data_IF_123414743253
#
_entry.id   IF_123414743253
#
_cell.length_a   1.000
_cell.length_b   1.000
_cell.length_c   1.000
_cell.angle_alpha   90.00
_cell.angle_beta   90.00
_cell.angle_gamma   90.00
#
_symmetry.space_group_name_H-M   'P 1'
#
loop_
_entity.id
_entity.type
_entity.pdbx_description
1 polymer ?
#
# COMPACT_ATOMS: atom_id res chain seq x y z
N UNK A 1 14.71 -24.35 -13.22
CA UNK A 1 13.68 -23.04 -13.34
C UNK A 1 14.10 -22.56 -12.29
N UNK A 2 14.54 -20.82 -12.49
CA UNK A 2 15.59 -19.94 -11.64
C UNK A 2 14.00 -19.06 -10.75
N UNK A 3 14.01 -20.14 -9.71
CA UNK A 3 12.56 -19.42 -8.72
C UNK A 3 12.66 -17.99 -8.23
N UNK A 4 13.86 -17.22 -8.04
CA UNK A 4 14.23 -15.82 -7.15
C UNK A 4 14.06 -15.02 -8.57
N UNK A 5 14.04 -15.50 -9.72
CA UNK A 5 13.95 -14.54 -10.93
C UNK A 5 12.29 -14.20 -11.23
N UNK A 6 11.74 -15.38 -10.79
CA UNK A 6 10.00 -15.39 -11.07
C UNK A 6 9.52 -14.72 -10.31
N UNK A 7 9.89 -14.91 -8.85
CA UNK A 7 9.32 -14.51 -7.49
C UNK A 7 9.46 -12.47 -7.49
N UNK A 8 10.49 -12.26 -7.77
CA UNK A 8 11.13 -11.06 -8.34
C UNK A 8 10.24 -10.61 -9.72
N UNK A 9 10.49 -10.99 -10.67
CA UNK A 9 9.33 -10.56 -11.91
C UNK A 9 7.91 -10.25 -11.30
N UNK A 10 7.34 -11.23 -10.89
CA UNK A 10 5.80 -11.40 -10.48
C UNK A 10 5.94 -10.10 -8.89
N UNK A 11 6.41 -10.03 -8.32
CA UNK A 11 6.61 -8.83 -7.31
C UNK A 11 6.86 -7.57 -7.93
N UNK A 12 7.88 -7.38 -8.95
CA UNK A 12 7.90 -6.39 -9.59
C UNK A 12 6.83 -5.48 -10.75
N UNK A 13 5.70 -6.80 -11.24
CA UNK A 13 4.96 -6.29 -12.15
C UNK A 13 3.78 -6.15 -11.22
N UNK A 14 3.43 -6.78 -9.99
CA UNK A 14 2.19 -6.58 -9.45
C UNK A 14 2.05 -5.28 -8.80
N UNK A 15 3.28 -4.95 -8.20
CA UNK A 15 3.88 -3.61 -7.62
C UNK A 15 3.66 -2.44 -9.16
N UNK A 16 4.22 -2.90 -9.72
CA UNK A 16 4.14 -1.33 -10.43
C UNK A 16 2.76 -1.74 -11.04
N UNK A 17 2.05 -2.32 -11.23
CA UNK A 17 0.81 -2.74 -11.70
C UNK A 17 -0.48 -1.90 -10.69
N UNK A 18 0.24 -1.75 -9.36
CA UNK A 18 -0.82 -1.05 -7.93
C UNK A 18 -0.82 0.15 -8.40
N UNK A 19 0.71 0.29 -8.49
CA UNK A 19 1.17 1.97 -8.55
C UNK A 19 0.52 2.50 -9.59
N UNK A 20 0.39 1.90 -10.92
CA UNK A 20 -0.40 2.66 -12.14
C UNK A 20 -1.82 2.52 -11.87
N UNK A 21 -2.27 1.24 -10.96
CA UNK A 21 -4.10 1.47 -10.64
C UNK A 21 -4.52 2.53 -9.87
N UNK A 22 -3.56 3.02 -9.13
CA UNK A 22 -3.78 4.31 -7.88
C UNK A 22 -3.66 5.11 -8.83
N UNK A 23 -2.64 5.22 -9.73
CA UNK A 23 -2.72 6.56 -10.40
C UNK A 23 -4.32 6.57 -11.53
N UNK A 24 -4.68 6.12 -11.72
CA UNK A 24 -5.74 5.81 -12.84
C UNK A 24 -7.07 6.20 -11.93
N UNK A 25 -7.24 5.70 -10.37
CA UNK A 25 -8.36 5.25 -10.13
C UNK A 25 -8.41 6.19 -9.12
N UNK A 26 -6.91 6.92 -8.06
CA UNK A 26 -7.00 7.26 -7.01
C UNK A 26 -7.12 8.67 -7.10
N UNK A 27 -9.03 9.07 -7.82
CA UNK A 27 -9.16 10.62 -7.55
C UNK A 27 -9.27 11.28 -6.57
N UNK A 28 -8.62 11.94 -6.22
CA UNK A 28 -8.38 13.25 -4.57
C UNK A 28 -8.19 14.63 -5.07
N UNK A 29 -8.63 15.23 -3.73
CA UNK A 29 -8.35 16.83 -3.68
C UNK A 29 -6.55 16.75 -3.32
N UNK A 30 -6.03 16.31 -3.13
CA UNK A 30 -4.45 15.89 -3.67
C UNK A 30 -3.71 15.06 -4.48
N UNK A 31 -3.72 15.51 -5.58
CA UNK A 31 -3.13 14.76 -6.68
C UNK A 31 -1.59 14.16 -6.70
N UNK A 32 -0.82 14.91 -5.37
CA UNK A 32 0.26 14.70 -5.34
C UNK A 32 0.42 13.13 -4.31
N UNK A 33 -0.99 12.24 -4.17
CA UNK A 33 -0.58 11.46 -3.42
C UNK A 33 -0.64 9.64 -4.01
N UNK A 34 -1.09 10.11 -4.90
CA UNK A 34 -1.36 8.62 -6.22
C UNK A 34 0.07 8.98 -6.61
N UNK A 35 0.61 10.14 -6.91
CA UNK A 35 2.17 10.43 -7.70
C UNK A 35 3.01 9.96 -6.69
N UNK A 36 3.35 10.00 -5.73
CA UNK A 36 4.07 9.76 -4.63
C UNK A 36 3.92 8.07 -4.10
N UNK A 37 3.11 7.22 -4.38
CA UNK A 37 2.18 5.93 -4.25
C UNK A 37 3.08 5.66 -5.66
N UNK A 38 2.56 5.93 -6.56
CA UNK A 38 2.99 5.23 -7.99
C UNK A 38 4.97 5.24 -7.94
N UNK A 39 5.36 6.57 -7.55
CA UNK A 39 6.80 6.65 -7.57
C UNK A 39 7.78 5.42 -6.92
N UNK A 40 6.82 5.36 -5.35
CA UNK A 40 7.47 4.24 -4.46
C UNK A 40 7.10 2.80 -4.64
N UNK A 41 5.99 2.50 -5.71
CA UNK A 41 5.70 1.32 -6.13
C UNK A 41 6.60 0.97 -7.29
N UNK A 42 7.22 2.05 -7.81
CA UNK A 42 8.09 1.96 -8.82
C UNK A 42 9.51 1.67 -8.43
N UNK A 43 10.03 2.31 -7.36
CA UNK A 43 11.31 2.06 -6.68
C UNK A 43 11.37 0.92 -6.35
N UNK A 44 10.11 0.36 -5.79
CA UNK A 44 9.70 -1.37 -4.70
C UNK A 44 10.16 -2.07 -5.86
N UNK A 45 9.56 -2.17 -7.68
CA UNK A 45 9.53 -2.74 -8.47
C UNK A 45 11.07 -2.72 -9.00
N UNK A 46 11.82 -1.63 -9.10
CA UNK A 46 12.75 -1.88 -10.07
C UNK A 46 13.82 -2.59 -8.63
N UNK A 47 13.66 -2.72 -7.95
CA UNK A 47 14.07 -2.91 -6.69
C UNK A 47 13.64 -4.60 -6.67
N UNK A 48 12.87 -4.45 -6.60
CA UNK A 48 12.53 -5.80 -6.76
C UNK A 48 12.93 -6.62 -7.89
N UNK A 49 12.90 -6.20 -9.51
CA UNK A 49 13.52 -6.94 -10.72
C UNK A 49 14.95 -7.40 -10.59
N UNK A 50 15.67 -6.00 -10.15
CA UNK A 50 16.93 -5.66 -10.05
C UNK A 50 17.80 -7.47 -8.78
N UNK A 51 16.95 -7.34 -7.93
CA UNK A 51 17.34 -8.35 -7.06
C UNK A 51 16.81 -9.97 -7.20
N UNK A 52 15.91 -10.13 -8.38
CA UNK A 52 16.19 -11.03 -9.19
C UNK A 52 16.74 -11.51 -10.44
N UNK A 53 16.84 -10.50 -11.25
CA UNK A 53 17.57 -10.30 -12.12
C UNK A 53 19.73 -10.61 -11.62
N UNK A 54 20.13 -10.27 -10.45
CA UNK A 54 21.09 -10.87 -9.76
C UNK A 54 21.39 -12.27 -9.56
N UNK A 55 20.53 -12.77 -9.98
CA UNK A 55 20.78 -14.69 -9.85
C UNK A 55 20.63 -15.09 -11.77
N UNK A 56 20.90 -14.23 -12.49
CA UNK A 56 21.35 -14.67 -13.38
C UNK A 56 22.23 -14.30 -14.19
N UNK A 57 22.71 -13.40 -13.76
CA UNK A 57 24.17 -12.77 -14.10
C UNK A 57 25.21 -13.32 -14.11
N UNK A 58 26.24 -12.93 -15.34
CA UNK A 58 27.37 -13.47 -15.61
C UNK A 58 28.32 -13.65 -14.18
N UNK A 59 29.37 -14.44 -14.26
CA UNK A 59 29.93 -14.65 -12.75
C UNK A 59 30.99 -13.61 -12.46
N UNK A 60 31.26 -12.90 -14.31
CA UNK A 60 32.55 -11.77 -14.10
C UNK A 60 31.56 -10.42 -13.40
N UNK A 61 30.25 -10.17 -13.71
CA UNK A 61 29.69 -8.78 -12.91
C UNK A 61 29.39 -9.43 -11.75
N UNK A 62 28.99 -10.63 -10.84
CA UNK A 62 28.59 -11.03 -9.43
C UNK A 62 28.62 -9.59 -8.55
N UNK A 63 29.83 -9.44 -8.26
CA UNK A 63 30.16 -8.43 -7.54
C UNK A 63 30.12 -7.26 -7.47
N UNK A 64 29.69 -6.85 -8.70
CA UNK A 64 28.72 -5.23 -8.77
C UNK A 64 27.45 -5.45 -8.72
N UNK A 65 27.07 -6.41 -8.74
CA UNK A 65 25.06 -6.46 -8.78
C UNK A 65 24.98 -6.69 -6.93
N UNK A 66 25.04 -6.74 -6.02
CA UNK A 66 24.60 -6.23 -5.24
C UNK A 66 24.51 -4.68 -4.62
N UNK A 67 25.35 -4.08 -4.58
CA UNK A 67 25.89 -2.83 -4.67
C UNK A 67 24.66 -1.74 -5.59
N UNK A 68 24.70 -2.55 -6.81
CA UNK A 68 23.79 -1.65 -7.63
C UNK A 68 22.13 -2.01 -7.78
N UNK A 69 22.15 -3.01 -7.13
CA UNK A 69 20.36 -3.72 -6.20
C UNK A 69 19.77 -2.62 -5.63
N UNK A 70 20.94 -2.20 -4.77
CA UNK A 70 20.34 -0.79 -3.85
C UNK A 70 20.08 0.21 -4.38
N UNK A 71 20.54 1.02 -5.73
CA UNK A 71 20.00 2.08 -6.20
C UNK A 71 18.70 2.15 -6.22
N UNK A 72 17.62 1.24 -6.26
CA UNK A 72 16.11 1.80 -6.26
C UNK A 72 15.46 2.18 -4.63
N UNK A 73 16.31 1.48 -3.72
CA UNK A 73 15.98 1.55 -2.31
C UNK A 73 16.37 3.00 -1.93
N UNK A 74 17.15 3.55 -2.01
CA UNK A 74 17.85 4.84 -1.14
C UNK A 74 16.89 5.73 -1.78
N UNK A 75 15.44 5.99 -2.83
CA UNK A 75 14.56 6.64 -2.60
C UNK A 75 12.79 5.92 -1.49
N UNK A 76 13.00 4.71 -1.40
CA UNK A 76 11.78 4.57 -0.72
C UNK A 76 11.85 4.65 0.84
N UNK A 77 12.20 4.97 1.60
CA UNK A 77 12.40 5.61 2.69
C UNK A 77 11.64 7.37 2.80
N UNK A 78 12.23 7.87 1.43
CA UNK A 78 12.04 9.89 1.61
C UNK A 78 10.33 9.52 0.77
N UNK A 79 10.36 8.40 -0.08
CA UNK A 79 9.10 8.45 -0.85
C UNK A 79 7.77 8.14 0.09
N UNK A 80 7.82 6.81 1.17
CA UNK A 80 7.13 6.84 1.84
C UNK A 80 7.03 7.83 2.99
N UNK A 81 8.03 8.40 3.33
CA UNK A 81 7.67 9.36 4.34
C UNK A 81 7.07 10.82 3.42
N UNK A 82 7.04 11.10 2.56
CA UNK A 82 6.65 12.28 1.76
C UNK A 82 4.94 11.61 1.51
N UNK A 83 4.63 10.52 0.89
CA UNK A 83 3.14 9.55 1.11
C UNK A 83 3.07 9.86 2.36
N UNK A 84 3.33 9.46 2.92
CA UNK A 84 2.54 9.60 4.78
C UNK A 84 2.16 11.24 4.99
N UNK A 85 3.11 11.79 4.88
CA UNK A 85 3.02 13.52 5.15
C UNK A 85 1.50 13.85 4.40
N UNK A 86 1.91 13.42 3.50
CA UNK A 86 0.78 14.42 2.05
C UNK A 86 -0.82 13.55 2.60
N UNK A 87 -0.95 12.23 3.08
CA UNK A 87 -1.89 11.52 3.64
C UNK A 87 -2.57 12.18 4.83
N UNK A 88 -1.39 12.70 5.90
CA UNK A 88 -1.68 13.12 7.00
C UNK A 88 -2.13 15.19 6.69
N UNK A 89 -1.55 15.55 5.94
CA UNK A 89 -1.61 17.17 5.71
C UNK A 89 -1.59 17.20 4.18
N UNK A 90 -2.88 17.58 3.31
CA UNK A 90 -2.76 17.93 2.19
C UNK A 90 -2.01 19.18 1.54
N UNK A 91 -1.86 20.21 2.07
CA UNK A 91 -0.89 21.18 1.94
C UNK A 91 0.24 21.26 2.44
N UNK A 92 1.09 19.67 2.70
CA UNK A 92 2.19 19.64 2.96
C UNK A 92 3.06 20.41 2.21
N UNK A 93 4.05 20.79 2.93
CA UNK A 93 5.39 21.63 1.60
C UNK A 93 6.60 21.16 2.76
N UNK A 94 7.72 20.78 2.34
CA UNK A 94 9.00 20.40 3.10
C UNK A 94 9.89 21.61 3.54
N UNK A 95 10.44 21.99 4.69
CA UNK A 95 11.17 22.71 4.49
C UNK A 95 12.23 22.35 3.68
N UNK A 96 13.26 23.86 2.92
CA UNK A 96 14.21 23.28 2.12
C UNK A 96 15.63 23.34 2.74
N UNK A 97 15.80 23.42 3.89
CA UNK A 97 17.11 22.68 4.59
C UNK A 97 16.83 21.32 4.70
N UNK A 98 15.49 21.00 5.60
CA UNK A 98 15.41 19.09 5.61
C UNK A 98 15.21 18.92 4.02
N UNK A 99 14.81 19.38 2.99
CA UNK A 99 15.27 18.97 1.36
C UNK A 99 16.58 19.04 1.02
N UNK A 100 17.14 19.17 1.50
CA UNK A 100 18.73 19.84 1.28
C UNK A 100 19.86 18.89 1.57
N UNK A 101 19.54 18.30 3.26
CA UNK A 101 19.65 17.05 3.72
C UNK A 101 19.69 15.68 3.24
N UNK A 102 18.06 15.90 2.71
CA UNK A 102 17.84 14.51 1.96
C UNK A 102 18.02 14.51 0.49
N UNK A 103 18.66 15.41 -0.26
CA UNK A 103 19.58 15.19 -1.15
C UNK A 103 20.86 15.14 -0.86
N UNK A 104 21.56 15.97 -0.23
CA UNK A 104 23.12 15.26 0.32
C UNK A 104 22.93 14.06 0.55
N UNK A 105 22.25 13.13 1.34
CA UNK A 105 22.26 11.95 1.55
C UNK A 105 22.12 10.99 1.07
N UNK A 106 20.74 11.44 0.18
CA UNK A 106 20.72 10.51 -1.35
C UNK A 106 21.48 10.42 -2.32
N UNK A 107 22.62 11.59 -2.46
CA UNK A 107 23.82 11.79 -3.35
C UNK A 107 24.66 11.10 -3.08
N UNK A 108 25.04 10.89 -1.79
CA UNK A 108 26.17 9.99 -0.70
C UNK A 108 25.60 8.62 -1.22
N UNK A 109 24.45 8.09 -1.37
CA UNK A 109 23.95 6.58 -0.57
C UNK A 109 24.00 6.41 -2.74
N UNK A 110 23.89 6.88 -3.38
CA UNK A 110 24.02 6.56 -5.01
C UNK A 110 25.19 6.66 -5.87
N UNK A 111 25.84 7.59 -5.04
CA UNK A 111 27.45 7.66 -5.49
C UNK A 111 28.41 6.05 -4.58
N UNK A 112 28.14 5.92 -3.71
CA UNK A 112 27.95 4.61 -2.74
C UNK A 112 28.00 3.51 -3.76
N UNK A 113 26.45 3.11 -3.97
CA UNK A 113 26.09 2.24 -4.99
C UNK A 113 27.14 2.24 -6.51
N UNK A 114 27.38 3.23 -6.86
CA UNK A 114 28.03 3.23 -8.06
C UNK A 114 28.99 3.41 -8.07
N UNK A 115 30.12 3.55 -6.89
CA UNK A 115 31.91 2.78 -6.88
C UNK A 115 31.36 1.77 -6.16
N UNK A 116 30.45 0.87 -6.12
CA UNK A 116 30.43 -0.50 -5.41
C UNK A 116 30.79 -0.32 -4.07
N UNK A 117 30.58 0.55 -3.06
CA UNK A 117 30.99 0.87 -1.94
C UNK A 117 29.96 0.39 -0.61
N UNK A 118 28.81 -0.14 -0.66
CA UNK A 118 27.83 -0.92 0.21
C UNK A 118 28.34 -2.11 0.09
N UNK A 119 28.41 -3.26 -0.76
CA UNK A 119 28.46 -4.45 -0.01
C UNK A 119 29.81 -5.08 -0.97
N UNK A 120 30.55 -5.36 0.09
CA UNK A 120 31.52 -6.40 -0.84
C UNK A 120 31.32 -7.95 -0.66
N UNK A 121 31.46 -8.54 -1.59
CA UNK A 121 31.49 -10.10 -1.89
C UNK A 121 32.42 -10.91 -1.32
N UNK A 122 32.35 -12.03 -0.38
CA UNK A 122 33.30 -12.50 0.16
C UNK A 122 33.62 -13.87 -0.17
N UNK A 123 32.20 -14.88 -0.83
CA UNK A 123 32.56 -15.71 -1.27
C UNK A 123 31.47 -16.29 -2.15
N UNK A 124 31.35 -16.49 -3.38
CA UNK A 124 30.34 -16.62 -4.47
C UNK A 124 29.87 -17.69 -4.09
N UNK A 125 30.41 -19.19 -4.02
CA UNK A 125 29.67 -20.03 -3.92
C UNK A 125 28.42 -20.08 -2.34
N UNK A 126 28.66 -19.47 -1.40
CA UNK A 126 27.72 -19.85 -0.26
C UNK A 126 26.73 -17.86 -0.42
N UNK A 127 27.06 -17.17 -1.74
CA UNK A 127 26.65 -15.95 -1.84
C UNK A 127 26.82 -14.91 -0.53
N UNK A 128 27.86 -15.33 0.54
CA UNK A 128 28.25 -14.41 1.40
C UNK A 128 28.73 -12.92 1.11
N UNK A 129 28.62 -12.29 1.90
CA UNK A 129 28.27 -10.77 1.67
C UNK A 129 28.83 -9.81 2.83
N UNK A 130 30.16 -9.25 2.81
CA UNK A 130 30.67 -8.23 3.86
C UNK A 130 29.73 -6.42 3.60
N UNK A 131 29.23 -6.42 4.58
CA UNK A 131 28.81 -4.72 4.15
C UNK A 131 29.35 -3.68 4.95
N UNK A 132 29.74 -2.76 3.96
CA UNK A 132 30.23 -1.52 3.93
C UNK A 132 29.80 -0.67 5.11
N UNK A 133 30.52 0.51 5.66
CA UNK A 133 29.80 1.51 6.11
C UNK A 133 29.09 2.35 5.28
N UNK A 134 28.71 2.70 4.45
CA UNK A 134 27.91 3.21 3.42
C UNK A 134 26.37 2.49 3.54
N UNK A 135 26.74 0.99 3.27
CA UNK A 135 25.01 0.41 3.62
C UNK A 135 24.73 0.34 5.25
N UNK A 136 25.14 0.67 6.29
CA UNK A 136 24.73 0.91 7.52
C UNK A 136 23.45 2.30 7.31
N UNK A 137 24.75 3.29 6.49
CA UNK A 137 24.31 4.78 6.10
C UNK A 137 23.07 4.76 6.13
N UNK A 138 22.64 3.86 5.18
CA UNK A 138 21.57 3.44 4.35
C UNK A 138 20.29 2.75 5.11
N UNK A 139 20.60 1.80 5.95
CA UNK A 139 19.82 1.32 6.94
C UNK A 139 19.31 2.37 8.21
N UNK A 140 20.18 3.01 8.29
CA UNK A 140 20.04 4.03 9.77
C UNK A 140 19.06 4.90 8.89
N UNK A 141 19.11 5.42 7.60
CA UNK A 141 18.83 6.55 6.70
C UNK A 141 17.13 6.02 6.83
N UNK A 142 17.18 5.15 6.61
CA UNK A 142 15.62 4.08 6.00
C UNK A 142 15.07 3.90 7.88
N UNK A 143 15.49 3.25 8.56
CA UNK A 143 14.89 3.48 10.03
C UNK A 143 14.53 4.59 10.38
N UNK A 144 15.09 5.66 10.75
CA UNK A 144 14.97 7.38 11.06
C UNK A 144 13.82 7.46 10.08
N UNK A 145 13.57 7.68 8.80
CA UNK A 145 12.37 8.01 7.76
C UNK A 145 11.10 6.85 8.26
N UNK A 146 11.24 5.50 7.87
CA UNK A 146 10.27 4.62 8.37
C UNK A 146 9.79 4.69 9.70
N UNK A 147 10.71 5.07 10.64
CA UNK A 147 10.38 5.19 11.79
C UNK A 147 9.69 6.42 12.47
N UNK A 148 9.43 7.19 12.16
CA UNK A 148 8.97 8.92 12.01
C UNK A 148 7.46 8.61 11.07
N UNK A 149 7.32 7.40 10.56
CA UNK A 149 6.36 7.65 9.41
C UNK A 149 5.67 6.50 10.32
N UNK A 150 5.82 5.65 10.73
CA UNK A 150 5.18 4.71 11.99
C UNK A 150 4.43 5.77 13.01
N UNK A 151 5.55 6.54 13.75
CA UNK A 151 4.99 7.23 14.71
C UNK A 151 4.00 8.18 14.67
N UNK A 152 3.82 8.81 13.45
CA UNK A 152 2.66 9.92 12.51
C UNK A 152 1.32 8.84 12.31
N UNK A 153 1.49 8.49 11.42
CA UNK A 153 0.42 6.87 11.41
C UNK A 153 -0.07 6.22 12.57
N UNK A 154 0.43 6.08 13.77
CA UNK A 154 -0.12 5.35 14.58
C UNK A 154 -0.87 6.58 15.57
N UNK A 155 -0.31 7.81 16.19
CA UNK A 155 -0.93 9.03 16.50
C UNK A 155 -2.06 9.35 16.10
N UNK A 156 -2.22 9.02 14.24
CA UNK A 156 -3.37 9.51 13.72
C UNK A 156 -4.51 8.29 13.84
N UNK A 157 -4.04 6.97 14.26
CA UNK A 157 -5.25 5.85 14.09
C UNK A 157 -5.38 5.94 15.97
N UNK A 158 -4.64 6.55 16.59
CA UNK A 158 -5.58 6.52 17.85
C UNK A 158 -5.98 8.15 18.06
N UNK A 159 -6.07 8.95 17.07
CA UNK A 159 -6.74 10.25 17.52
C UNK A 159 -7.66 10.79 16.23
N UNK A 160 -7.97 9.58 15.07
CA UNK A 160 -8.69 9.77 14.07
C UNK A 160 -10.16 8.93 14.03
N UNK A 161 -11.28 9.03 13.94
CA UNK A 161 -12.56 8.32 13.97
C UNK A 161 -12.74 7.79 12.14
N UNK A 162 -13.29 6.99 12.27
CA UNK A 162 -14.20 6.51 11.23
C UNK A 162 -13.59 5.86 10.18
N UNK A 163 -14.12 5.94 9.19
CA UNK A 163 -13.03 6.32 7.95
C UNK A 163 -11.32 6.20 7.51
N UNK A 164 -11.18 7.24 8.41
CA UNK A 164 -9.89 8.27 8.49
C UNK A 164 -9.06 7.01 9.52
N UNK A 165 -9.67 7.04 10.36
CA UNK A 165 -8.80 6.10 11.70
C UNK A 165 -8.93 4.26 10.80
N UNK A 166 -9.42 4.23 10.09
CA UNK A 166 -9.30 2.45 9.43
C UNK A 166 -8.39 2.50 8.47
N UNK A 167 -8.18 3.91 7.96
CA UNK A 167 -7.32 4.01 6.57
C UNK A 167 -5.97 3.93 6.82
N UNK A 168 -5.58 4.68 7.92
CA UNK A 168 -4.43 4.63 8.88
C UNK A 168 -4.04 3.75 9.20
N UNK A 169 -4.76 2.85 9.90
CA UNK A 169 -5.02 1.12 10.44
C UNK A 169 -3.93 0.68 9.44
N UNK A 170 -4.91 0.29 8.65
CA UNK A 170 -4.64 -0.03 7.04
C UNK A 170 -3.29 0.03 6.49
N UNK A 171 -2.64 1.58 6.67
CA UNK A 171 -1.16 1.78 6.33
C UNK A 171 -0.56 1.55 7.21
N UNK A 172 -0.89 1.40 8.75
CA UNK A 172 0.21 1.01 9.59
C UNK A 172 0.71 -0.05 9.40
N UNK A 173 -0.40 -1.01 9.33
CA UNK A 173 -0.41 -2.56 9.23
C UNK A 173 0.66 -2.52 7.59
N UNK A 174 0.40 -1.78 6.60
CA UNK A 174 1.22 -2.43 6.11
C UNK A 174 2.74 -1.87 5.71
N UNK A 175 3.18 -0.65 6.54
CA UNK A 175 4.31 -0.66 6.90
C UNK A 175 4.89 -1.45 7.82
N UNK A 176 4.92 -1.69 9.01
CA UNK A 176 4.78 -2.95 9.76
C UNK A 176 5.54 -4.40 9.55
N UNK A 177 4.57 -4.74 8.50
CA UNK A 177 5.02 -6.16 7.17
C UNK A 177 5.81 -6.12 6.50
N UNK A 178 6.23 -4.47 5.85
CA UNK A 178 7.24 -4.58 5.02
C UNK A 178 8.28 -4.26 5.58
N UNK A 179 7.83 -3.33 6.54
CA UNK A 179 9.19 -3.56 7.76
C UNK A 179 10.27 -4.65 8.58
N UNK A 180 9.14 -5.51 9.10
CA UNK A 180 9.99 -6.50 9.65
C UNK A 180 10.05 -7.50 8.75
N UNK A 181 9.72 -7.52 7.54
CA UNK A 181 10.01 -8.60 6.55
C UNK A 181 11.33 -8.30 5.58
N UNK A 182 11.21 -7.08 5.41
CA UNK A 182 12.85 -6.03 4.74
C UNK A 182 13.99 -6.27 6.09
N UNK A 183 13.68 -5.58 7.18
CA UNK A 183 14.69 -5.99 8.00
C UNK A 183 14.98 -7.45 8.82
N UNK A 184 14.31 -8.61 8.34
CA UNK A 184 14.55 -9.97 8.36
C UNK A 184 15.33 -10.14 7.64
N UNK A 185 15.09 -9.87 6.30
CA UNK A 185 15.91 -10.30 4.86
C UNK A 185 16.93 -9.39 4.35
N UNK A 186 17.26 -8.59 4.45
CA UNK A 186 18.02 -7.07 4.22
C UNK A 186 19.36 -7.05 5.28
N UNK A 187 18.77 -7.62 6.58
CA UNK A 187 19.78 -7.17 7.67
C UNK A 187 20.10 -7.98 8.46
N UNK A 188 19.22 -8.34 9.12
CA UNK A 188 19.10 -9.71 10.56
C UNK A 188 20.08 -10.82 9.84
N UNK A 189 19.04 -11.29 8.61
CA UNK A 189 19.56 -12.69 8.36
C UNK A 189 21.20 -12.78 7.32
N UNK A 190 21.24 -11.32 6.46
CA UNK A 190 22.72 -11.09 6.32
C UNK A 190 23.90 -11.26 6.66
N UNK A 191 23.85 -10.47 8.21
CA UNK A 191 24.32 -10.29 9.18
C UNK A 191 24.78 -11.80 9.60
N UNK A 192 23.93 -12.86 9.85
CA UNK A 192 24.26 -13.89 9.69
C UNK A 192 24.76 -14.97 8.80
N UNK A 193 25.22 -14.87 8.05
CA UNK A 193 25.56 -14.85 6.54
C UNK A 193 24.45 -15.31 6.11
N UNK A 194 23.02 -15.16 5.69
CA UNK A 194 22.32 -15.83 4.79
C UNK A 194 21.45 -14.93 4.01
N UNK A 195 21.48 -14.75 3.20
CA UNK A 195 21.45 -14.29 1.95
C UNK A 195 20.53 -14.10 0.90
N UNK A 196 18.90 -14.46 2.09
CA UNK A 196 17.57 -15.01 1.10
C UNK A 196 17.00 -14.17 0.66
N UNK A 197 17.71 -12.53 -0.02
CA UNK A 197 16.46 -11.46 -0.63
C UNK A 197 15.64 -11.48 -0.67
N UNK A 198 15.11 -12.49 -2.11
CA UNK A 198 14.49 -12.87 -2.65
C UNK A 198 13.32 -13.18 -2.35
N UNK A 199 13.56 -13.15 -0.80
CA UNK A 199 12.08 -13.53 0.14
C UNK A 199 11.13 -12.25 0.68
N UNK A 200 11.97 -11.36 0.56
CA UNK A 200 11.55 -9.68 0.54
C UNK A 200 9.77 -9.72 0.13
N UNK A 201 9.71 -9.60 -1.35
CA UNK A 201 8.36 -9.78 -1.23
C UNK A 201 7.47 -10.64 -1.01
N UNK A 202 7.13 -11.48 -0.43
CA UNK A 202 7.00 -11.82 1.17
C UNK A 202 6.06 -10.79 1.89
N UNK A 203 6.37 -9.44 2.34
CA UNK A 203 5.85 -8.35 3.11
C UNK A 203 5.90 -7.26 2.28
N UNK A 204 6.68 -7.19 0.77
CA UNK A 204 6.47 -5.97 0.12
C UNK A 204 4.92 -6.08 -0.77
N UNK A 205 4.77 -7.07 -0.97
CA UNK A 205 3.16 -7.17 -2.51
C UNK A 205 2.49 -7.15 -1.13
N UNK A 206 1.81 -7.75 0.23
CA UNK A 206 0.74 -7.56 0.71
C UNK A 206 0.51 -6.23 1.57
N UNK A 207 1.77 -5.58 2.02
CA UNK A 207 1.82 -4.02 2.11
C UNK A 207 1.59 -3.10 1.22
N UNK A 208 1.98 -3.55 -0.07
CA UNK A 208 1.64 -2.57 -1.06
C UNK A 208 0.17 -2.60 -1.62
N UNK A 209 -0.57 -3.87 -1.88
CA UNK A 209 -1.97 -4.27 -1.62
C UNK A 209 -2.90 -2.84 -0.42
N UNK A 210 -2.14 -3.20 0.97
CA UNK A 210 -2.86 -2.96 1.96
C UNK A 210 -2.84 -1.04 1.77
N UNK A 211 -1.59 -0.61 1.49
CA UNK A 211 -1.54 0.60 1.09
C UNK A 211 -2.53 1.44 -0.37
N UNK A 212 -2.56 0.40 -1.16
CA UNK A 212 -3.17 0.87 -2.58
C UNK A 212 -4.50 1.02 -1.80
N UNK A 213 -5.25 0.08 -1.50
CA UNK A 213 -6.49 -0.06 -0.52
C UNK A 213 -6.79 1.29 0.41
N UNK A 214 -6.10 1.73 1.46
CA UNK A 214 -5.96 2.81 2.28
C UNK A 214 -6.08 3.72 1.36
N UNK A 215 -5.22 4.18 0.17
CA UNK A 215 -5.26 4.99 -0.68
C UNK A 215 -6.60 5.38 -1.74
N UNK A 216 -7.58 4.19 -2.06
CA UNK A 216 -8.60 4.11 -2.90
C UNK A 216 -9.69 4.08 -1.63
N UNK A 217 -9.56 3.79 -1.03
CA UNK A 217 -10.78 3.45 -0.06
C UNK A 217 -11.21 4.58 0.92
N UNK A 218 -11.82 5.82 0.39
CA UNK A 218 -12.04 7.06 1.43
C UNK A 218 -13.11 6.64 2.00
N UNK A 219 -14.23 6.01 1.55
CA UNK A 219 -15.53 6.41 2.46
C UNK A 219 -15.93 5.18 1.98
N UNK A 220 -16.00 3.33 3.19
CA UNK A 220 -16.45 2.22 3.02
C UNK A 220 -17.53 2.28 2.46
N UNK A 221 -18.57 2.86 3.22
CA UNK A 221 -19.73 3.20 3.55
C UNK A 221 -20.87 3.77 2.09
N UNK A 222 -20.14 4.49 1.54
CA UNK A 222 -20.41 5.16 0.10
C UNK A 222 -19.75 3.51 -0.86
N UNK A 223 -18.31 2.94 -0.50
CA UNK A 223 -18.29 2.43 -1.96
C UNK A 223 -19.25 1.08 -1.58
N UNK A 224 -19.84 0.83 -0.27
CA UNK A 224 -20.71 -0.07 -0.24
C UNK A 224 -22.30 0.19 -0.76
N UNK A 225 -22.42 1.50 -0.80
CA UNK A 225 -23.64 2.00 -1.58
C UNK A 225 -23.50 1.62 -2.66
N UNK A 226 -22.69 2.79 -3.54
CA UNK A 226 -22.32 2.20 -4.42
C UNK A 226 -22.30 0.87 -5.14
N UNK A 227 -22.01 0.06 -4.70
CA UNK A 227 -22.10 -1.65 -5.49
C UNK A 227 -23.32 -2.06 -5.28
N UNK A 228 -24.36 -1.49 -3.77
CA UNK A 228 -25.38 -1.89 -3.62
C UNK A 228 -26.33 -1.60 -5.09
N UNK A 229 -26.21 0.14 -5.29
CA UNK A 229 -27.07 1.01 -6.55
C UNK A 229 -26.59 0.39 -7.56
N UNK A 230 -25.64 -0.59 -7.91
CA UNK A 230 -25.21 -0.97 -9.75
C UNK A 230 -23.88 0.08 -9.85
N UNK A 231 -23.69 0.74 -8.84
CA UNK A 231 -22.94 1.52 -9.69
C UNK A 231 -21.23 1.53 -9.83
N UNK A 232 -20.97 2.05 -11.19
CA UNK A 232 -19.40 1.26 -11.45
C UNK A 232 -18.61 1.49 -10.09
N UNK A 233 -17.81 0.45 -9.43
CA UNK A 233 -16.72 0.44 -8.13
C UNK A 233 -15.67 -0.30 -8.55
N UNK A 234 -14.22 0.69 -8.55
CA UNK A 234 -13.03 0.22 -8.68
C UNK A 234 -12.96 -1.03 -8.24
N UNK A 235 -12.70 -1.93 -8.85
CA UNK A 235 -12.14 -3.71 -8.65
C UNK A 235 -11.69 -3.58 -7.31
N UNK A 236 -10.57 -3.30 -7.33
CA UNK A 236 -9.76 -3.20 -5.73
C UNK A 236 -10.61 -3.04 -4.80
N UNK A 237 -11.14 -1.45 -4.67
CA UNK A 237 -12.28 -1.31 -3.77
C UNK A 237 -13.45 -2.39 -3.33
N UNK A 238 -14.19 -2.70 -4.22
CA UNK A 238 -14.93 -3.97 -4.24
C UNK A 238 -14.27 -4.95 -3.84
N UNK A 239 -13.28 -5.82 -4.04
CA UNK A 239 -12.60 -6.61 -3.35
C UNK A 239 -12.15 -6.43 -2.12
N UNK A 240 -11.99 -5.20 -1.72
CA UNK A 240 -11.23 -4.92 0.37
C UNK A 240 -12.55 -4.43 0.45
N UNK A 241 -13.52 -4.59 0.37
CA UNK A 241 -14.73 -4.15 0.62
C UNK A 241 -15.40 -4.55 2.13
N UNK A 242 -15.29 -6.22 2.13
CA UNK A 242 -15.73 -6.70 3.50
C UNK A 242 -14.69 -6.90 4.53
N UNK A 243 -13.48 -6.94 4.10
CA UNK A 243 -12.04 -6.64 5.34
C UNK A 243 -12.26 -5.34 5.49
N UNK A 244 -12.39 -4.18 5.15
CA UNK A 244 -12.31 -2.96 5.07
C UNK A 244 -13.78 -2.58 5.89
N UNK A 245 -14.99 -3.14 5.79
CA UNK A 245 -16.19 -3.49 7.04
C UNK A 245 -16.09 -3.86 8.12
N UNK A 246 -15.53 -5.31 8.30
CA UNK A 246 -15.09 -5.46 8.93
C UNK A 246 -13.79 -4.91 10.03
N UNK A 247 -12.73 -4.13 9.62
CA UNK A 247 -11.65 -3.87 10.41
C UNK A 247 -12.33 -2.37 10.75
N UNK A 248 -13.44 -1.83 10.11
CA UNK A 248 -14.26 -0.45 10.57
C UNK A 248 -15.02 -0.80 11.92
N UNK A 249 -15.93 -1.88 12.05
CA UNK A 249 -16.09 -2.73 13.29
C UNK A 249 -15.75 -2.65 14.10
N UNK A 250 -14.52 -2.83 14.20
CA UNK A 250 -13.30 -3.36 15.00
C UNK A 250 -12.80 -2.25 15.78
N UNK A 251 -12.22 -0.98 14.70
CA UNK A 251 -11.72 0.10 15.04
C UNK A 251 -12.95 1.25 15.75
N UNK A 252 -13.61 1.03 15.44
CA UNK A 252 -14.70 2.34 15.50
C UNK A 252 -16.07 1.86 15.47
N UNK A 253 -16.53 0.75 16.38
CA UNK A 253 -17.97 0.46 16.38
C UNK A 253 -18.78 1.27 16.68
N UNK A 254 -19.00 2.29 17.34
CA UNK A 254 -19.50 3.15 17.28
C UNK A 254 -20.13 3.91 16.49
N UNK A 255 -19.12 4.56 15.81
CA UNK A 255 -19.12 5.16 13.95
C UNK A 255 -19.53 4.55 12.64
N UNK A 256 -19.30 3.42 13.01
CA UNK A 256 -19.42 2.24 11.85
C UNK A 256 -21.18 1.62 12.46
N UNK A 257 -21.91 1.42 13.42
CA UNK A 257 -23.16 1.74 13.63
C UNK A 257 -23.94 2.77 13.36
N UNK A 258 -23.16 3.82 13.32
CA UNK A 258 -24.16 4.93 13.40
C UNK A 258 -24.32 5.39 11.79
N UNK A 259 -23.08 4.81 10.32
CA UNK A 259 -23.24 4.75 9.48
C UNK A 259 -23.88 3.84 9.10
N UNK A 260 -23.62 2.53 9.31
CA UNK A 260 -24.78 1.25 8.82
C UNK A 260 -26.63 1.32 9.26
N UNK A 261 -26.43 1.83 9.98
CA UNK A 261 -28.04 2.59 10.50
C UNK A 261 -28.29 3.16 9.15
N UNK A 262 -27.79 4.45 9.21
CA UNK A 262 -28.05 5.53 8.02
C UNK A 262 -27.76 5.15 6.50
N UNK A 263 -26.99 4.19 6.31
CA UNK A 263 -27.34 3.44 4.80
C UNK A 263 -28.25 2.51 5.16
N UNK A 264 -28.72 1.78 5.84
CA UNK A 264 -29.90 1.18 6.04
C UNK A 264 -31.50 2.27 6.49
N UNK A 265 -31.45 3.43 6.36
CA UNK A 265 -32.44 4.13 6.10
C UNK A 265 -32.68 4.45 5.25
N UNK A 266 -31.57 4.86 4.35
CA UNK A 266 -31.49 5.65 3.12
C UNK A 266 -32.13 4.33 1.79
N UNK A 267 -31.90 3.05 2.11
CA UNK A 267 -32.35 1.91 1.32
C UNK A 267 -33.83 1.55 1.91
N UNK A 268 -34.06 1.44 3.11
CA UNK A 268 -35.56 1.29 3.87
C UNK A 268 -36.79 2.69 2.81
N UNK A 269 -35.74 3.59 3.02
CA UNK A 269 -36.37 4.72 2.10
C UNK A 269 -36.42 4.68 0.61
N UNK A 270 -35.75 4.02 0.09
CA UNK A 270 -35.77 3.62 -1.58
C UNK A 270 -37.03 2.65 -1.91
N UNK A 271 -36.85 1.82 -0.75
CA UNK A 271 -38.02 0.63 -0.86
C UNK A 271 -39.62 1.56 -0.40
N UNK A 272 -39.39 2.33 0.29
CA UNK A 272 -40.92 2.86 0.57
C UNK A 272 -41.30 3.97 -0.70
N UNK A 273 -40.07 4.82 -1.07
CA UNK A 273 -40.58 5.45 -2.17
C UNK A 273 -40.87 4.46 -3.23
N UNK A 274 -40.54 3.98 -3.60
CA UNK A 274 -40.64 2.35 -5.27
C UNK A 274 -42.05 1.90 -4.41
N UNK A 275 -42.24 1.88 -3.57
CA UNK A 275 -43.77 0.95 -3.02
C UNK A 275 -44.86 2.15 -3.40
N UNK A 276 -44.85 3.17 -2.74
CA UNK A 276 -45.68 4.67 -3.01
C UNK A 276 -45.80 4.70 -3.94
N UNK A 277 -44.57 4.71 -5.34
CA UNK A 277 -45.15 4.64 -6.72
C UNK A 277 -45.87 4.13 -7.32
N UNK A 278 -45.15 2.74 -6.96
CA UNK A 278 -46.44 1.34 -7.77
C UNK A 278 -47.59 1.92 -7.06
N UNK A 279 -48.13 1.77 -5.67
CA UNK A 279 -49.31 2.15 -5.34
C UNK A 279 -50.21 3.15 -6.23
N UNK A 280 -49.47 4.45 -6.37
CA UNK A 280 -49.78 5.22 -6.96
C UNK A 280 -50.17 5.49 -8.75
N UNK A 281 -49.22 4.37 -9.44
CA UNK A 281 -49.22 4.58 -10.81
C UNK A 281 -49.53 2.91 -11.24
N UNK A 282 -49.85 1.99 -10.12
CA UNK A 282 -50.35 0.56 -10.66
C UNK A 282 -51.71 0.08 -10.07
N UNK A 283 -52.33 -0.30 -10.27
CA UNK A 283 -53.30 -1.06 -9.77
C UNK A 283 -53.10 -2.41 -9.38
N UNK A 284 -51.44 -3.06 -9.12
CA UNK A 284 -51.23 -3.89 -8.67
C UNK A 284 -51.46 -4.48 -7.20
N UNK A 285 -51.78 -5.96 -7.02
CA UNK A 285 -52.23 -6.15 -5.56
C UNK A 285 -51.00 -6.66 -4.49
N UNK A 286 -50.91 -6.03 -3.41
CA UNK A 286 -50.19 -6.06 -2.46
C UNK A 286 -49.03 -7.01 -2.55
N UNK A 287 -49.39 -8.19 -2.94
CA UNK A 287 -48.28 -9.49 -3.16
C UNK A 287 -47.29 -9.62 -4.36
N UNK A 288 -48.57 -8.79 -5.41
CA UNK A 288 -47.25 -8.28 -6.48
C UNK A 288 -46.06 -7.39 -6.50
N UNK A 289 -46.79 -6.24 -5.83
CA UNK A 289 -45.83 -5.13 -5.13
C UNK A 289 -44.54 -5.81 -4.55
N UNK A 290 -45.47 -7.05 -3.33
CA UNK A 290 -44.11 -7.06 -2.47
C UNK A 290 -43.01 -8.01 -3.37
N UNK A 291 -43.63 -9.05 -3.96
CA UNK A 291 -42.67 -9.31 -5.24
C UNK A 291 -41.55 -8.60 -5.80
N UNK A 292 -42.32 -7.41 -6.59
CA UNK A 292 -41.34 -6.68 -7.05
C UNK A 292 -40.43 -5.77 -6.83
N UNK A 293 -40.95 -5.90 -5.37
CA UNK A 293 -39.79 -4.70 -4.42
C UNK A 293 -38.91 -6.01 -3.73
N UNK A 294 -39.37 -7.19 -4.14
CA UNK A 294 -38.47 -8.09 -3.47
C UNK A 294 -37.12 -8.72 -4.52
N UNK A 295 -37.33 -8.71 -5.69
CA UNK A 295 -37.10 -8.89 -6.90
C UNK A 295 -35.87 -7.31 -6.69
N UNK A 296 -36.55 -6.26 -7.01
CA UNK A 296 -35.67 -5.03 -7.39
C UNK A 296 -34.44 -4.77 -6.09
N UNK A 297 -34.72 -5.28 -4.59
CA UNK A 297 -34.06 -5.13 -3.72
C UNK A 297 -33.09 -6.37 -3.21
N UNK A 298 -33.67 -7.27 -3.89
CA UNK A 298 -33.14 -8.78 -3.31
C UNK A 298 -31.75 -8.96 -2.95
N UNK A 299 -30.73 -7.99 -3.68
CA UNK A 299 -29.12 -8.12 -3.05
C UNK A 299 -29.02 -7.01 -1.63
N UNK A 300 -30.22 -6.54 -1.26
CA UNK A 300 -30.05 -5.91 -0.50
C UNK A 300 -30.48 -6.10 1.06
N UNK A 301 -32.04 -7.22 0.90
CA UNK A 301 -32.20 -7.58 1.95
C UNK A 301 -31.21 -8.91 2.58
N UNK A 302 -30.17 -9.49 2.00
CA UNK A 302 -29.46 -10.60 2.20
C UNK A 302 -28.44 -9.95 3.35
#
# INVERSE_FOLDING_TARGET
>A
MNVPLIISLLCSLIALLLGIYVIRFGHRKNSKIPRYFFVLSFSISLWSLLSGIRYVLPKEIHAIAPSITLLPVIFVPFLLNRLVMNLIRSDFKQKNVIFLIDLVVMAYLFLSCISLNMIEMVDYQTSSYKLLPAYHILIMYSFGYVGFSIFLILRRVITASGAERVRFALLSLGIIISLFTTLLFVYILPTLGIFKGYLIPIGLIPSSFLWAVAILQYDVFETKAAVLFGDKVPFLNRLSLNFHLILYSFLDPNEFQNKSVALKAVVTADILYTDMSLVLNTDLELNRRAELLARKYYQYIK
#
